data_IF_851914657489
#
_entry.id   IF_851914657489
#
_cell.length_a   1.000
_cell.length_b   1.000
_cell.length_c   1.000
_cell.angle_alpha   90.00
_cell.angle_beta   90.00
_cell.angle_gamma   90.00
#
_symmetry.space_group_name_H-M   'P 1'
#
loop_
_entity.id
_entity.type
_entity.pdbx_description
1 polymer ?
#
# COMPACT_ATOMS: atom_id res chain seq x y z
N UNK A 1 -10.31 -10.54 26.62
CA UNK A 1 -9.32 -9.42 25.23
C UNK A 1 -9.79 -7.88 25.98
N UNK A 2 -8.58 -7.85 25.84
CA UNK A 2 -8.11 -6.04 26.80
C UNK A 2 -9.09 -5.14 26.30
N UNK A 3 -9.65 -4.32 26.61
CA UNK A 3 -10.29 -3.38 25.99
C UNK A 3 -9.37 -2.25 25.15
N UNK A 4 -8.05 -2.38 25.46
CA UNK A 4 -7.26 -1.42 24.67
C UNK A 4 -7.09 -1.83 23.45
N UNK A 5 -7.32 -3.19 22.71
CA UNK A 5 -6.99 -3.79 21.92
C UNK A 5 -8.41 -3.72 20.83
N UNK A 6 -9.52 -3.28 21.21
CA UNK A 6 -10.57 -2.87 20.63
C UNK A 6 -10.49 -1.19 20.37
N UNK A 7 -9.56 -0.49 20.99
CA UNK A 7 -9.78 0.48 21.17
C UNK A 7 -8.89 0.97 20.33
N UNK A 8 -7.87 0.37 20.08
CA UNK A 8 -6.50 0.84 18.48
C UNK A 8 -7.49 0.46 17.31
N UNK A 9 -8.10 -0.80 17.36
CA UNK A 9 -8.52 -1.46 16.06
C UNK A 9 -9.90 -0.27 16.07
N UNK A 10 -10.46 0.66 16.76
CA UNK A 10 -11.42 1.40 16.85
C UNK A 10 -10.84 2.86 16.17
N UNK A 11 -9.89 3.40 16.94
CA UNK A 11 -8.76 4.41 16.47
C UNK A 11 -8.33 4.05 14.88
N UNK A 12 -8.19 2.88 14.65
CA UNK A 12 -7.15 2.57 13.42
C UNK A 12 -8.50 3.03 12.78
N UNK A 13 -9.67 2.26 12.54
CA UNK A 13 -11.00 2.60 11.69
C UNK A 13 -11.52 3.93 11.28
N UNK A 14 -11.50 4.70 12.71
CA UNK A 14 -11.51 6.13 12.57
C UNK A 14 -10.79 6.91 11.59
N UNK A 15 -9.52 6.55 12.02
CA UNK A 15 -8.21 7.30 11.71
C UNK A 15 -8.14 6.95 9.98
N UNK A 16 -8.40 6.03 9.43
CA UNK A 16 -8.33 5.27 8.40
C UNK A 16 -6.73 4.72 7.95
N UNK A 17 -5.90 4.73 9.38
CA UNK A 17 -4.38 4.45 9.66
C UNK A 17 -3.81 2.70 9.52
N UNK A 18 -2.92 2.34 9.00
CA UNK A 18 -2.90 0.73 8.94
C UNK A 18 -2.37 0.46 10.21
N UNK A 19 -3.08 -1.06 10.58
CA UNK A 19 -2.89 -1.69 11.60
C UNK A 19 -1.26 -2.75 11.08
N UNK A 20 -1.06 -3.57 12.05
CA UNK A 20 -0.14 -4.33 11.86
C UNK A 20 -1.19 -5.59 13.14
N UNK A 21 -1.62 -6.98 12.30
CA UNK A 21 -2.04 -7.31 12.79
C UNK A 21 -0.97 -8.95 12.99
N UNK A 22 -0.96 -9.40 14.25
CA UNK A 22 0.11 -10.23 14.42
C UNK A 22 -1.17 -11.62 15.13
N UNK A 23 -0.94 -12.70 14.00
CA UNK A 23 -1.93 -14.11 14.23
C UNK A 23 -1.16 -15.41 14.49
N UNK A 24 -1.60 -16.06 14.69
CA UNK A 24 -0.97 -17.88 14.62
C UNK A 24 -0.22 -18.17 12.91
N UNK A 25 -1.27 -17.40 11.68
CA UNK A 25 -1.02 -17.70 10.22
C UNK A 25 0.24 -16.40 10.43
N UNK A 26 0.46 -15.71 10.78
CA UNK A 26 1.64 -14.60 10.52
C UNK A 26 1.13 -13.08 10.62
N UNK A 27 2.15 -12.21 9.89
CA UNK A 27 1.62 -10.95 10.10
C UNK A 27 1.14 -10.43 9.35
N UNK A 28 -0.17 -9.87 9.43
CA UNK A 28 -1.25 -9.15 8.36
C UNK A 28 -0.77 -7.53 8.71
N UNK A 29 -0.98 -7.04 7.89
CA UNK A 29 -0.95 -5.02 7.46
C UNK A 29 -1.85 -4.33 6.83
N UNK A 30 -2.58 -3.81 6.99
CA UNK A 30 -3.86 -3.04 6.56
C UNK A 30 -5.01 -2.28 6.88
N UNK A 31 -5.83 -1.87 6.49
CA UNK A 31 -6.54 -0.96 6.90
C UNK A 31 -7.99 -1.57 7.59
N UNK A 32 -8.34 -1.43 8.55
CA UNK A 32 -9.49 -1.84 9.51
C UNK A 32 -10.86 -1.45 8.83
N UNK A 33 -11.22 -2.27 8.33
CA UNK A 33 -12.86 -1.91 7.56
C UNK A 33 -13.77 -1.83 8.63
N UNK A 34 -14.07 -2.89 9.18
CA UNK A 34 -14.75 -3.11 10.57
C UNK A 34 -14.52 -4.30 11.65
N UNK A 35 -14.98 -4.38 12.50
CA UNK A 35 -15.04 -5.28 13.86
C UNK A 35 -16.26 -5.14 14.44
N UNK A 36 -16.37 -6.56 14.88
CA UNK A 36 -17.12 -6.52 15.60
C UNK A 36 -16.48 -7.88 17.60
N UNK A 37 -17.35 -8.40 18.13
CA UNK A 37 -16.79 -8.88 19.51
C UNK A 37 -15.57 -10.45 18.52
N UNK A 38 -16.23 -10.70 17.24
CA UNK A 38 -15.72 -12.32 17.03
C UNK A 38 -14.94 -11.99 15.92
N UNK A 39 -14.74 -11.03 14.62
CA UNK A 39 -14.31 -10.86 13.61
C UNK A 39 -13.61 -9.18 13.56
N UNK A 40 -12.61 -9.17 12.83
CA UNK A 40 -12.34 -8.12 12.55
C UNK A 40 -11.93 -8.46 10.52
N UNK A 41 -12.89 -7.46 9.80
CA UNK A 41 -12.34 -7.62 8.68
C UNK A 41 -10.91 -6.14 8.42
N UNK A 42 -10.41 -6.57 7.31
CA UNK A 42 -9.02 -6.12 7.18
C UNK A 42 -8.48 -6.05 5.58
N UNK A 43 -8.93 -5.02 5.22
CA UNK A 43 -7.98 -4.33 3.83
C UNK A 43 -6.57 -4.72 4.08
N UNK A 44 -6.04 -5.64 3.02
CA UNK A 44 -4.80 -5.97 3.77
C UNK A 44 -3.92 -5.73 2.58
N UNK A 45 -2.54 -5.54 3.05
CA UNK A 45 -1.53 -4.36 2.02
C UNK A 45 -0.68 -5.04 2.27
N UNK A 46 0.55 -4.86 1.09
CA UNK A 46 2.04 -5.66 1.46
C UNK A 46 2.93 -4.88 2.04
N UNK A 47 4.20 -5.71 2.38
CA UNK A 47 5.14 -4.94 2.75
C UNK A 47 5.53 -3.04 2.28
N UNK A 48 5.39 -3.88 0.97
CA UNK A 48 5.64 -2.51 -0.01
C UNK A 48 4.29 -1.62 0.08
N UNK A 49 3.34 -1.33 0.90
CA UNK A 49 2.54 -0.52 0.79
C UNK A 49 1.25 -1.17 -0.77
N UNK A 50 1.23 -1.69 -1.22
CA UNK A 50 0.28 -2.19 -2.46
C UNK A 50 -0.83 -3.08 -1.47
N UNK A 51 -2.40 -2.81 -2.01
CA UNK A 51 -3.33 -3.29 -1.85
C UNK A 51 -3.46 -4.66 -2.42
N UNK A 52 -3.54 -5.64 -1.61
CA UNK A 52 -3.68 -7.11 -1.73
C UNK A 52 -5.08 -7.44 -1.73
N UNK A 53 -6.45 -7.35 -0.92
CA UNK A 53 -7.42 -7.89 -0.86
C UNK A 53 -8.47 -7.39 0.60
N UNK A 54 -9.09 -8.30 0.81
CA UNK A 54 -9.88 -8.44 2.24
C UNK A 54 -9.69 -9.74 2.86
N UNK A 55 -9.60 -9.46 3.90
CA UNK A 55 -9.06 -10.99 4.93
C UNK A 55 -10.16 -10.52 6.02
N UNK A 56 -11.13 -11.74 6.57
CA UNK A 56 -11.88 -11.55 7.33
C UNK A 56 -10.83 -12.16 8.34
N UNK A 57 -10.69 -11.90 9.47
CA UNK A 57 -9.73 -12.52 10.86
C UNK A 57 -10.66 -12.47 12.31
N UNK A 58 -10.97 -13.70 12.60
CA UNK A 58 -10.84 -14.22 13.83
C UNK A 58 -10.41 -13.35 15.00
N UNK A 59 -11.34 -12.33 15.73
CA UNK A 59 -10.48 -11.75 16.95
C UNK A 59 -9.62 -12.64 18.31
N UNK A 60 -10.15 -13.61 18.43
CA UNK A 60 -9.25 -14.90 19.18
C UNK A 60 -8.34 -15.14 18.31
N UNK A 61 -8.21 -15.48 17.44
CA UNK A 61 -6.70 -15.40 16.84
C UNK A 61 -5.72 -14.61 16.63
N UNK A 62 -5.90 -13.63 16.90
CA UNK A 62 -5.27 -12.26 17.27
C UNK A 62 -4.45 -12.28 18.05
N UNK A 63 -2.98 -12.37 18.23
CA UNK A 63 -2.46 -12.58 19.60
C UNK A 63 -1.96 -10.93 19.55
N UNK A 64 -1.46 -10.10 19.10
CA UNK A 64 -1.12 -8.27 18.91
C UNK A 64 -1.73 -7.75 17.64
N UNK A 65 -2.17 -6.24 18.49
CA UNK A 65 -2.12 -5.43 16.98
C UNK A 65 -1.46 -4.65 17.54
N UNK A 66 0.04 -3.67 16.31
CA UNK A 66 0.36 -2.53 16.53
C UNK A 66 -0.26 -1.32 15.68
N UNK A 67 -0.20 -0.08 16.58
CA UNK A 67 -0.73 0.84 15.61
C UNK A 67 0.06 1.88 16.09
N UNK A 68 0.21 2.64 14.87
CA UNK A 68 0.89 4.30 15.29
C UNK A 68 2.50 3.82 15.21
N UNK A 69 2.99 2.92 14.88
CA UNK A 69 4.27 2.12 14.97
C UNK A 69 5.13 2.75 13.95
N UNK A 70 6.61 2.89 13.79
CA UNK A 70 7.33 3.48 13.12
C UNK A 70 6.93 2.37 12.03
N UNK A 71 7.26 1.27 11.92
CA UNK A 71 7.38 0.31 10.76
C UNK A 71 5.76 0.39 10.15
N UNK A 72 4.78 0.90 10.73
CA UNK A 72 3.67 1.19 9.87
C UNK A 72 3.09 2.46 9.37
N UNK A 73 3.82 3.69 9.48
CA UNK A 73 4.56 4.46 9.38
C UNK A 73 5.07 4.97 8.32
N UNK A 74 6.13 3.71 7.86
CA UNK A 74 6.88 3.52 7.36
C UNK A 74 5.92 3.53 5.61
N UNK A 75 5.66 2.13 5.96
CA UNK A 75 4.65 1.37 4.65
C UNK A 75 3.54 2.62 4.30
N UNK A 76 2.81 3.08 5.56
CA UNK A 76 1.93 4.46 4.80
C UNK A 76 2.65 5.24 3.95
N UNK A 77 4.05 5.63 4.33
CA UNK A 77 4.98 6.59 3.73
C UNK A 77 4.94 6.25 2.17
N UNK A 78 5.40 5.00 2.14
CA UNK A 78 5.17 4.15 1.23
C UNK A 78 4.45 3.84 -0.36
N UNK A 79 3.01 3.70 0.20
CA UNK A 79 1.78 3.64 -0.04
C UNK A 79 1.68 4.86 -0.47
N UNK A 80 2.03 6.48 -0.10
CA UNK A 80 1.31 7.68 -0.48
C UNK A 80 2.54 8.11 -1.32
N UNK A 81 3.62 7.66 -1.53
CA UNK A 81 4.55 8.47 -1.97
C UNK A 81 5.36 6.94 -3.00
N UNK A 82 4.92 6.41 -3.94
CA UNK A 82 4.99 5.37 -4.50
C UNK A 82 6.19 5.73 -5.38
N UNK A 83 6.14 6.77 -6.42
CA UNK A 83 7.33 7.06 -6.76
C UNK A 83 8.55 7.81 -6.43
N UNK A 84 8.45 7.87 -5.21
CA UNK A 84 9.77 7.95 -3.98
C UNK A 84 10.33 6.88 -3.95
N UNK A 85 9.75 5.74 -3.70
CA UNK A 85 10.03 4.55 -3.00
C UNK A 85 10.72 3.46 -3.87
N UNK A 86 9.79 3.43 -5.27
CA UNK A 86 9.93 2.48 -6.35
C UNK A 86 10.71 3.28 -7.48
N UNK A 87 10.97 4.15 -7.56
CA UNK A 87 11.38 4.95 -8.58
C UNK A 87 10.41 5.02 -9.58
N UNK A 88 9.88 6.13 -10.92
CA UNK A 88 9.51 6.03 -11.49
C UNK A 88 10.71 5.06 -12.56
N UNK A 89 10.18 4.05 -13.13
CA UNK A 89 10.70 3.15 -14.17
C UNK A 89 11.72 4.71 -14.99
N UNK A 90 12.86 4.56 -15.16
CA UNK A 90 13.76 5.99 -16.48
C UNK A 90 12.89 5.70 -17.65
N UNK A 91 12.14 6.71 -17.34
CA UNK A 91 12.20 6.90 -19.24
C UNK A 91 13.35 7.33 -20.03
N UNK A 92 13.72 6.41 -21.52
CA UNK A 92 14.66 7.16 -22.12
C UNK A 92 14.40 8.75 -22.18
N UNK A 93 15.63 9.03 -21.93
CA UNK A 93 16.02 10.19 -22.50
C UNK A 93 14.98 11.35 -23.54
N UNK A 94 14.21 11.99 -22.94
CA UNK A 94 13.06 12.77 -23.82
C UNK A 94 11.72 11.68 -24.00
N UNK A 95 11.26 10.71 -23.13
CA UNK A 95 10.01 10.13 -23.35
C UNK A 95 9.82 10.50 -21.57
N UNK A 96 9.92 11.64 -21.30
CA UNK A 96 9.19 11.86 -19.62
C UNK A 96 7.62 11.55 -20.18
N UNK A 97 6.97 10.89 -18.86
CA UNK A 97 5.40 10.38 -18.66
C UNK A 97 4.61 10.98 -19.19
N UNK A 98 4.73 11.11 -20.44
CA UNK A 98 3.50 11.58 -21.53
C UNK A 98 2.89 10.38 -22.48
N UNK A 99 1.58 10.47 -22.72
CA UNK A 99 1.04 9.66 -23.60
C UNK A 99 1.02 9.93 -24.64
N UNK A 100 2.46 8.74 -25.43
CA UNK A 100 2.78 9.28 -26.52
C UNK A 100 2.23 8.46 -27.81
N UNK A 101 1.67 8.74 -29.10
CA UNK A 101 0.99 8.27 -29.55
C UNK A 101 2.36 7.93 -30.65
N UNK A 102 1.86 6.80 -31.65
CA UNK A 102 3.20 6.59 -32.41
C UNK A 102 3.29 7.59 -33.69
N UNK A 103 2.69 8.45 -33.86
CA UNK A 103 3.51 9.68 -35.00
C UNK A 103 4.44 10.68 -33.57
N UNK A 104 4.02 11.19 -32.32
CA UNK A 104 4.65 11.80 -31.91
C UNK A 104 6.15 10.97 -31.36
N UNK A 105 6.02 9.57 -31.10
CA UNK A 105 7.35 9.03 -30.87
C UNK A 105 8.27 8.61 -32.26
N UNK A 106 7.66 8.67 -33.66
CA UNK A 106 8.41 8.96 -34.69
C UNK A 106 8.72 10.17 -34.97
N UNK A 107 8.20 11.09 -34.89
CA UNK A 107 8.72 12.97 -34.58
C UNK A 107 9.78 13.30 -33.99
N UNK A 108 9.82 12.56 -32.66
CA UNK A 108 10.89 12.88 -31.52
C UNK A 108 11.86 11.88 -32.03
N UNK A 109 11.91 10.48 -32.56
CA UNK A 109 12.99 9.64 -32.78
C UNK A 109 13.49 10.02 -34.47
N UNK A 110 13.40 10.80 -34.82
CA UNK A 110 13.58 12.35 -36.04
C UNK A 110 14.11 13.05 -35.65
N UNK A 111 13.89 14.01 -34.67
CA UNK A 111 14.21 15.53 -34.11
C UNK A 111 15.67 14.88 -33.50
N UNK A 112 15.64 13.36 -32.79
CA UNK A 112 16.94 12.85 -32.36
C UNK A 112 17.87 12.21 -32.64
N UNK A 113 17.80 12.06 -34.17
CA UNK A 113 18.11 11.01 -35.15
C UNK A 113 18.57 9.85 -34.47
N UNK A 114 17.72 9.02 -34.10
CA UNK A 114 17.42 7.54 -33.48
C UNK A 114 16.84 6.81 -34.91
N UNK A 115 16.11 7.67 -35.53
CA UNK A 115 15.43 7.10 -36.97
C UNK A 115 16.25 7.58 -37.85
N UNK A 116 16.90 6.19 -38.51
CA UNK A 116 17.36 6.04 -39.78
C UNK A 116 16.20 5.86 -40.95
N UNK A 117 16.33 7.02 -42.17
CA UNK A 117 15.54 6.68 -43.11
C UNK A 117 16.19 6.08 -43.94
#
# INVERSE_FOLDING_TARGET
>A
MGALQTDLLQGAQRSRRVVSVQTSAGLFLGYVLSHNPELLLLRTITRQGLLTGVRTIALHAISQVHFDDRYVRLIEFKEHNPEVVYGLPAAPDGLDNQYLTVPVLLQRALEVRQLLL
#
